data_IF_379023311439
#
_entry.id   IF_379023311439
#
_cell.length_a   1.000
_cell.length_b   1.000
_cell.length_c   1.000
_cell.angle_alpha   90.00
_cell.angle_beta   90.00
_cell.angle_gamma   90.00
#
_symmetry.space_group_name_H-M   'P 1'
#
loop_
_entity.id
_entity.type
_entity.pdbx_description
1 polymer ?
#
# COMPACT_ATOMS: atom_id res chain seq x y z
N UNK A 1 13.10 4.55 1.14
CA UNK A 1 13.85 5.27 -0.12
C UNK A 1 13.19 6.18 -1.72
N UNK A 2 11.71 5.32 -1.73
CA UNK A 2 10.81 6.17 -2.49
C UNK A 2 10.07 7.54 -2.48
N UNK A 3 9.98 7.46 -1.19
CA UNK A 3 9.39 8.54 -0.37
C UNK A 3 10.47 9.96 -0.57
N UNK A 4 11.74 9.55 -0.17
CA UNK A 4 13.08 10.29 -0.29
C UNK A 4 13.12 11.03 -1.90
N UNK A 5 12.66 10.08 -2.64
CA UNK A 5 13.17 10.16 -4.21
C UNK A 5 11.90 11.09 -4.18
N UNK A 6 10.71 11.02 -4.15
CA UNK A 6 9.11 12.09 -4.26
C UNK A 6 9.77 13.36 -3.50
N UNK A 7 10.55 13.29 -2.76
CA UNK A 7 10.50 14.62 -1.83
C UNK A 7 11.46 15.18 -2.58
N UNK A 8 12.46 14.87 -3.17
CA UNK A 8 13.77 15.46 -3.64
C UNK A 8 13.57 15.96 -5.21
N UNK A 9 12.93 14.98 -5.84
CA UNK A 9 13.09 14.81 -7.69
C UNK A 9 11.75 15.43 -8.37
N UNK A 10 10.47 14.85 -7.30
CA UNK A 10 9.06 15.16 -8.09
C UNK A 10 8.44 16.13 -7.62
N UNK A 11 9.32 17.70 -7.18
CA UNK A 11 8.57 18.73 -6.72
C UNK A 11 8.07 19.56 -7.97
N UNK A 12 8.96 19.53 -8.67
CA UNK A 12 8.71 20.29 -10.09
C UNK A 12 6.90 19.71 -10.88
N UNK A 13 6.84 20.49 -11.80
CA UNK A 13 5.26 19.55 -12.71
C UNK A 13 5.30 19.27 -13.48
N UNK A 14 6.53 19.29 -14.05
CA UNK A 14 7.55 18.58 -15.28
C UNK A 14 7.96 17.46 -14.82
N UNK A 15 7.94 16.84 -13.35
CA UNK A 15 8.55 15.56 -12.80
C UNK A 15 7.33 14.98 -12.63
N UNK A 16 6.01 15.53 -11.69
CA UNK A 16 4.78 14.98 -11.70
C UNK A 16 4.06 14.36 -13.06
N UNK A 17 3.95 15.12 -13.88
CA UNK A 17 3.61 14.86 -15.41
C UNK A 17 4.33 13.70 -15.69
N UNK A 18 5.66 12.94 -15.45
CA UNK A 18 6.45 11.62 -15.69
C UNK A 18 5.72 10.83 -15.00
N UNK A 19 5.32 10.53 -13.87
CA UNK A 19 4.83 10.00 -12.78
C UNK A 19 4.18 8.87 -13.35
N UNK A 20 3.78 7.55 -13.40
CA UNK A 20 2.79 6.87 -13.52
C UNK A 20 2.29 6.41 -12.09
N UNK A 21 3.11 6.00 -11.44
CA UNK A 21 3.07 5.50 -10.19
C UNK A 21 4.05 5.20 -9.49
N UNK A 22 3.94 5.59 -8.14
CA UNK A 22 5.39 5.11 -7.39
C UNK A 22 4.31 3.91 -6.09
N UNK A 23 5.09 2.40 -6.10
CA UNK A 23 5.08 1.59 -5.31
C UNK A 23 5.74 1.41 -3.96
N UNK A 24 4.96 1.84 -2.99
CA UNK A 24 5.68 1.95 -1.30
C UNK A 24 4.93 0.59 -0.76
N UNK A 25 4.99 -0.32 -1.43
CA UNK A 25 4.51 -1.35 -0.52
C UNK A 25 5.19 -1.63 0.82
N UNK A 26 4.37 -1.88 1.87
CA UNK A 26 5.31 -2.00 3.02
C UNK A 26 5.60 -0.47 4.12
N UNK A 27 5.14 0.51 3.65
CA UNK A 27 5.76 1.55 4.12
C UNK A 27 4.80 2.33 4.25
N UNK A 28 4.55 2.94 5.33
CA UNK A 28 3.24 3.40 5.57
C UNK A 28 3.27 5.65 5.05
N UNK A 29 2.27 5.39 4.17
CA UNK A 29 2.35 6.95 3.48
C UNK A 29 1.28 7.73 4.88
N UNK A 30 1.84 8.32 5.28
CA UNK A 30 1.14 9.30 6.15
C UNK A 30 0.66 10.69 5.96
N UNK A 31 -0.73 10.80 6.49
CA UNK A 31 -1.09 12.22 6.14
C UNK A 31 -0.16 13.33 6.57
N UNK A 32 0.69 13.13 7.49
CA UNK A 32 1.73 14.60 7.43
C UNK A 32 2.77 15.01 6.81
N UNK A 33 2.97 13.33 5.79
CA UNK A 33 3.98 13.05 4.56
C UNK A 33 3.25 14.07 3.64
N UNK A 34 1.95 13.73 3.43
CA UNK A 34 1.28 14.67 2.38
C UNK A 34 1.09 15.89 2.47
N UNK A 35 0.75 16.26 3.96
CA UNK A 35 0.83 17.80 4.23
C UNK A 35 1.86 18.33 3.74
N UNK A 36 2.91 17.90 4.10
CA UNK A 36 4.54 18.20 4.32
C UNK A 36 4.92 18.49 2.58
N UNK A 37 4.26 17.45 1.59
CA UNK A 37 4.89 16.90 0.40
C UNK A 37 3.86 16.43 -0.38
N UNK A 38 2.82 18.29 -1.20
CA UNK A 38 1.80 17.65 -1.60
C UNK A 38 2.00 17.03 -3.00
N UNK A 39 2.77 16.65 -3.80
CA UNK A 39 3.25 15.80 -5.18
C UNK A 39 3.73 14.87 -4.37
N UNK A 40 3.37 14.36 -2.90
CA UNK A 40 3.30 12.88 -2.87
C UNK A 40 1.45 12.71 -2.57
N UNK A 41 0.36 11.87 -3.63
CA UNK A 41 -0.30 11.55 -3.83
C UNK A 41 -0.81 10.32 -3.56
N UNK A 42 -1.51 9.82 -2.63
CA UNK A 42 -2.22 8.57 -2.22
C UNK A 42 -2.83 8.57 -3.84
N UNK A 43 -2.82 7.46 -4.13
CA UNK A 43 -4.16 6.49 -5.26
C UNK A 43 -5.54 6.32 -4.51
N UNK A 44 -6.31 6.52 -4.93
CA UNK A 44 -7.76 6.62 -4.91
C UNK A 44 -8.21 5.25 -5.55
N UNK A 45 -7.76 4.90 -7.02
CA UNK A 45 -8.39 3.94 -7.64
C UNK A 45 -7.49 3.38 -8.86
N UNK A 46 -7.53 2.49 -9.18
CA UNK A 46 -6.47 1.67 -10.06
C UNK A 46 -6.01 2.22 -11.26
N UNK A 47 -7.14 3.52 -11.61
CA UNK A 47 -6.23 4.19 -13.20
C UNK A 47 -5.96 5.22 -12.68
N UNK A 48 -5.36 5.80 -11.57
CA UNK A 48 -4.98 7.19 -11.25
C UNK A 48 -3.32 6.95 -11.56
N UNK A 49 -3.24 8.05 -12.16
CA UNK A 49 -1.74 8.56 -12.66
C UNK A 49 -0.94 9.58 -11.45
N UNK A 50 0.36 9.78 -11.44
CA UNK A 50 0.97 10.78 -10.67
C UNK A 50 0.91 10.23 -9.39
N UNK A 51 0.45 8.88 -9.17
CA UNK A 51 0.12 8.62 -7.57
C UNK A 51 1.21 7.75 -6.38
N UNK A 52 0.98 8.02 -5.28
CA UNK A 52 2.14 7.12 -4.55
C UNK A 52 0.67 5.39 -4.28
N UNK A 53 0.79 4.39 -4.08
CA UNK A 53 0.34 3.06 -4.39
C UNK A 53 0.83 2.56 -2.66
N UNK A 54 0.02 2.95 -1.91
CA UNK A 54 0.78 2.10 -0.27
C UNK A 54 0.12 1.50 0.27
N UNK A 55 0.26 0.29 0.37
CA UNK A 55 -0.28 -1.00 1.51
C UNK A 55 0.55 -1.73 2.66
N UNK A 56 0.10 -1.77 3.57
CA UNK A 56 0.46 -3.06 4.13
C UNK A 56 0.50 -4.56 4.41
N UNK A 57 0.33 -5.61 4.74
CA UNK A 57 -0.40 -6.65 4.71
C UNK A 57 -0.30 -7.14 6.15
N UNK A 58 -0.85 -7.31 7.02
CA UNK A 58 -0.77 -7.81 8.35
C UNK A 58 -1.74 -8.83 9.04
N UNK A 59 -1.68 -9.88 9.74
CA UNK A 59 -2.79 -10.71 10.54
C UNK A 59 -3.46 -9.98 11.05
N UNK A 60 -4.98 -10.58 10.80
CA UNK A 60 -6.19 -9.47 12.09
C UNK A 60 -5.71 -9.34 13.26
N UNK A 61 -4.64 -10.42 13.76
CA UNK A 61 -4.30 -10.47 15.29
C UNK A 61 -3.23 -9.27 15.58
N UNK A 62 -2.20 -8.87 14.92
CA UNK A 62 -1.72 -7.83 14.99
C UNK A 62 -2.08 -6.84 15.24
N UNK A 63 -1.68 -6.09 16.51
CA UNK A 63 -1.98 -5.03 17.42
C UNK A 63 -1.42 -4.09 17.14
N UNK A 64 0.02 -4.47 16.81
CA UNK A 64 1.09 -3.40 16.73
C UNK A 64 1.89 -3.69 15.34
N UNK A 65 2.14 -2.69 14.51
CA UNK A 65 2.86 -2.67 13.42
C UNK A 65 4.05 -1.54 13.71
N UNK A 66 5.58 -2.39 12.95
CA UNK A 66 6.89 -1.46 13.10
C UNK A 66 6.54 -0.63 12.26
N UNK A 67 5.97 -0.48 11.10
CA UNK A 67 6.01 0.04 9.87
C UNK A 67 4.95 1.02 10.05
N UNK A 68 3.81 1.20 10.86
CA UNK A 68 3.22 2.11 11.09
C UNK A 68 2.87 2.41 12.91
N UNK A 69 3.57 2.83 13.67
CA UNK A 69 3.50 2.69 14.86
C UNK A 69 2.22 3.35 15.36
N UNK A 70 1.13 2.90 16.30
CA UNK A 70 0.02 3.18 16.78
C UNK A 70 -0.27 4.78 16.77
N UNK A 71 -1.25 5.26 16.04
CA UNK A 71 -1.89 6.76 16.43
C UNK A 71 -1.60 8.10 15.14
N UNK A 72 -0.68 7.14 13.97
CA UNK A 72 -0.07 7.40 12.74
C UNK A 72 -1.15 7.34 11.73
N UNK A 73 -2.13 8.21 11.34
CA UNK A 73 -3.05 7.87 10.45
C UNK A 73 -2.05 8.34 8.95
N UNK A 74 -2.98 7.07 7.81
CA UNK A 74 -1.84 6.58 6.72
C UNK A 74 -3.15 6.62 5.45
N UNK A 75 -2.48 6.68 4.37
CA UNK A 75 -3.17 6.12 3.42
C UNK A 75 -2.75 5.20 2.92
N UNK A 76 -3.92 4.27 2.40
CA UNK A 76 -3.94 2.68 2.01
C UNK A 76 -4.79 2.55 0.61
N UNK A 77 -4.23 1.67 0.20
CA UNK A 77 -5.30 1.78 -1.17
C UNK A 77 -5.40 -0.24 -0.97
N UNK A 78 -6.55 -0.83 -0.93
CA UNK A 78 -6.51 -2.66 -1.40
C UNK A 78 -6.23 -2.84 -2.44
N UNK A 79 -5.19 -3.30 -2.52
CA UNK A 79 -4.39 -4.35 -3.62
C UNK A 79 -5.04 -4.83 -4.42
N UNK A 80 -5.98 -6.01 -3.93
CA UNK A 80 -7.08 -6.68 -4.76
C UNK A 80 -8.64 -5.47 -5.18
N UNK A 81 -9.14 -5.03 -5.02
CA UNK A 81 -10.06 -4.32 -5.22
C UNK A 81 -10.05 -2.83 -5.97
N UNK A 82 -8.78 -2.14 -5.50
CA UNK A 82 -8.71 -0.85 -5.62
C UNK A 82 -9.54 -0.16 -5.21
N UNK A 83 -9.90 -0.08 -3.42
CA UNK A 83 -10.83 0.75 -2.66
C UNK A 83 -10.00 1.17 -1.46
N UNK A 84 -10.24 2.39 -1.07
CA UNK A 84 -9.49 3.01 -0.24
C UNK A 84 -10.31 3.27 1.21
N UNK A 85 -11.83 2.46 1.35
CA UNK A 85 -12.66 1.94 2.15
C UNK A 85 -12.45 0.72 2.32
N UNK A 86 -13.42 0.63 3.75
CA UNK A 86 -13.12 -1.12 4.68
C UNK A 86 -13.87 -2.13 3.62
N UNK A 87 -14.56 -2.02 2.70
CA UNK A 87 -14.87 -3.09 1.43
C UNK A 87 -14.51 -3.54 1.29
N UNK A 88 -13.97 -5.25 1.71
CA UNK A 88 -13.65 -6.48 1.49
C UNK A 88 -13.40 -6.74 0.15
N UNK A 89 -12.38 -7.39 0.04
CA UNK A 89 -11.75 -8.07 -1.44
C UNK A 89 -11.63 -9.49 -1.04
N UNK A 90 -12.73 -10.23 -2.04
CA UNK A 90 -12.64 -11.87 -1.85
C UNK A 90 -11.21 -12.54 -2.26
N UNK A 91 -10.84 -13.66 -2.00
CA UNK A 91 -9.57 -14.23 -2.51
C UNK A 91 -9.70 -14.72 -3.87
N UNK A 92 -10.45 -15.15 -4.51
CA UNK A 92 -11.00 -14.93 -5.81
C UNK A 92 -10.38 -14.03 -6.35
N UNK A 93 -9.97 -12.66 -6.21
CA UNK A 93 -9.47 -11.65 -6.76
C UNK A 93 -7.39 -11.93 -6.43
N UNK A 94 -7.18 -12.47 -5.85
CA UNK A 94 -5.54 -12.61 -5.24
C UNK A 94 -5.49 -14.12 -6.50
N UNK A 95 -4.95 -13.44 -7.53
CA UNK A 95 -4.64 -14.43 -9.10
C UNK A 95 -3.43 -15.27 -8.47
N UNK A 96 -2.56 -15.14 -7.58
CA UNK A 96 -1.77 -15.81 -6.64
C UNK A 96 -0.63 -15.23 -5.90
N UNK A 97 0.05 -16.08 -4.61
CA UNK A 97 0.71 -15.62 -3.80
C UNK A 97 2.19 -16.55 -4.25
N UNK A 98 3.65 -15.91 -4.23
CA UNK A 98 4.74 -16.29 -4.55
C UNK A 98 5.88 -16.49 -3.31
N UNK A 99 6.06 -17.45 -2.87
CA UNK A 99 6.99 -17.60 -2.18
C UNK A 99 8.54 -17.76 -2.44
N UNK A 100 9.21 -16.99 -2.05
CA UNK A 100 10.78 -16.65 -2.41
C UNK A 100 11.58 -17.64 -1.21
N UNK A 101 12.44 -18.20 -1.74
CA UNK A 101 13.83 -18.91 -0.50
C UNK A 101 14.35 -17.65 -1.02
N UNK A 102 15.67 -17.23 0.25
CA UNK A 102 16.47 -15.98 0.22
C UNK A 102 17.56 -16.38 -0.73
N UNK A 103 17.55 -17.14 -1.58
CA UNK A 103 18.32 -17.37 -2.68
C UNK A 103 17.54 -16.64 -4.22
N UNK A 104 16.38 -16.24 -3.93
CA UNK A 104 15.52 -15.81 -4.89
C UNK A 104 14.87 -17.09 -5.87
N UNK A 105 15.04 -17.98 -5.37
CA UNK A 105 14.49 -19.46 -6.43
C UNK A 105 12.93 -19.26 -5.69
N UNK A 106 11.86 -19.19 -6.45
CA UNK A 106 10.61 -19.93 -6.09
C UNK A 106 10.63 -20.81 -4.97
N UNK A 107 9.50 -21.02 -3.86
CA UNK A 107 9.93 -22.34 -2.65
C UNK A 107 8.36 -22.99 -3.04
N UNK A 108 7.18 -21.99 -3.34
CA UNK A 108 5.81 -22.44 -3.50
C UNK A 108 5.17 -21.58 -4.22
N UNK A 109 4.01 -21.69 -4.68
CA UNK A 109 3.04 -20.85 -4.95
C UNK A 109 1.74 -21.35 -4.54
N UNK A 110 0.93 -20.46 -4.20
CA UNK A 110 -0.35 -21.02 -4.03
C UNK A 110 -1.88 -19.72 -4.93
N UNK A 111 -2.40 -19.96 -5.23
CA UNK A 111 -3.70 -19.13 -6.12
C UNK A 111 -4.76 -18.61 -4.69
N UNK A 112 -4.73 -17.61 -4.89
CA UNK A 112 -6.88 -17.62 -4.03
C UNK A 112 -5.92 -17.41 -2.34
N UNK A 113 -4.27 -17.78 -2.29
CA UNK A 113 -4.44 -17.71 -0.68
C UNK A 113 -5.06 -16.99 0.33
N UNK A 114 -5.27 -15.48 -0.32
CA UNK A 114 -6.27 -14.36 1.07
C UNK A 114 -6.54 -13.42 0.18
N UNK A 115 -8.18 -13.29 0.81
CA UNK A 115 -8.85 -11.69 0.14
C UNK A 115 -8.26 -10.59 1.20
N UNK A 116 -8.73 -9.53 1.34
CA UNK A 116 -8.28 -8.31 2.22
C UNK A 116 -9.08 -7.28 1.83
N UNK A 117 -8.86 -6.42 3.84
CA UNK A 117 -10.04 -5.15 3.82
C UNK A 117 -8.50 -4.07 4.41
N UNK A 118 -9.08 -2.96 4.19
CA UNK A 118 -8.68 -1.80 4.90
C UNK A 118 -9.53 -1.75 6.03
N UNK A 119 -8.27 -1.74 7.12
CA UNK A 119 -9.22 -1.31 9.19
C UNK A 119 -8.72 -0.68 9.22
N UNK A 120 -10.30 0.76 9.14
CA UNK A 120 -10.29 1.88 9.20
C UNK A 120 -10.35 2.33 10.67
N UNK A 121 -10.52 1.05 12.15
CA UNK A 121 -10.69 1.77 13.10
C UNK A 121 -8.82 1.78 13.82
N UNK A 122 -7.81 1.32 12.80
CA UNK A 122 -6.33 1.19 12.68
C UNK A 122 -6.20 3.13 12.41
N UNK A 123 -6.76 3.77 11.84
CA UNK A 123 -6.41 4.72 10.97
C UNK A 123 -6.55 4.65 9.98
N UNK A 124 -6.47 4.47 8.67
CA UNK A 124 -6.68 4.05 7.26
C UNK A 124 -5.27 3.13 6.92
N UNK A 125 -4.68 2.21 8.33
CA UNK A 125 -3.48 1.67 8.39
C UNK A 125 -4.41 0.50 7.24
N UNK A 126 -3.48 0.35 5.88
CA UNK A 126 -3.90 -1.27 5.32
C UNK A 126 -3.55 -1.92 5.84
N UNK A 127 -4.72 -2.66 5.92
CA UNK A 127 -4.42 -4.02 6.89
C UNK A 127 -5.03 -5.30 6.85
N UNK A 128 -4.51 -6.08 6.94
CA UNK A 128 -5.11 -7.79 6.52
C UNK A 128 -5.42 -7.88 5.43
N UNK A 129 -4.26 -9.07 4.61
CA UNK A 129 -4.70 -10.21 4.13
C UNK A 129 -5.43 -11.39 5.06
N UNK A 130 -6.77 -11.27 5.24
CA UNK A 130 -7.34 -12.15 6.01
C UNK A 130 -7.28 -13.83 5.26
N UNK A 131 -6.76 -15.08 5.51
CA UNK A 131 -6.43 -15.88 5.41
C UNK A 131 -8.24 -16.41 5.62
#
# INVERSE_FOLDING_TARGET
MVYRLMEEYFGSEEMQQKLVAAYAIGWACTEDMVKEYPQIKPAQSADDLGVVISFDCEAPEVSETIINPAGRKAYSINPLNWKTDSTPADKSLNIGSRFMKSSGKIKSEAEQLCGCYIDEERGAQGHGCVA
#
